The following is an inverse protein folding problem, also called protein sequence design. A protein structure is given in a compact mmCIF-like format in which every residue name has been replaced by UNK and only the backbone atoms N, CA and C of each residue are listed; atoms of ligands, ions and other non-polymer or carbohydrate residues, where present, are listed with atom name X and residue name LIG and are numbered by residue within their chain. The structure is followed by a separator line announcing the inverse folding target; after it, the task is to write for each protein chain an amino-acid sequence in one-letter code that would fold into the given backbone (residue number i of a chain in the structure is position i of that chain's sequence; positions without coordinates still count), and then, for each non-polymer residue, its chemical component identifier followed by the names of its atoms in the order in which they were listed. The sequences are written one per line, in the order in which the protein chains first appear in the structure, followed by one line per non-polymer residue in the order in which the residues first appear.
data_IF_388150349756
#
_entry.id   IF_388150349756
#
_cell.length_a   1.000
_cell.length_b   1.000
_cell.length_c   1.000
_cell.angle_alpha   90.00
_cell.angle_beta   90.00
_cell.angle_gamma   90.00
#
_symmetry.space_group_name_H-M   'P 1'
#
loop_
_entity.id
_entity.type
_entity.pdbx_description
1 polymer ?
#
# COMPACT_ATOMS: atom_id res chain seq x y z
N UNK A 1 -13.08 21.47 16.56
CA UNK A 1 -13.06 20.57 15.69
C UNK A 1 -11.77 20.59 15.30
N UNK A 2 -10.74 19.77 14.91
CA UNK A 2 -9.41 19.58 13.95
C UNK A 2 -10.21 19.70 12.59
N UNK A 3 -9.52 20.00 11.45
CA UNK A 3 -9.82 19.99 10.41
C UNK A 3 -10.67 18.81 10.13
N UNK A 4 -9.89 17.49 10.20
CA UNK A 4 -9.75 16.29 10.33
C UNK A 4 -11.44 15.56 10.90
N UNK A 5 -12.11 15.72 11.56
CA UNK A 5 -13.29 15.21 12.25
C UNK A 5 -12.74 14.58 13.27
N UNK A 6 -11.64 14.63 14.07
CA UNK A 6 -11.01 13.94 15.09
C UNK A 6 -11.48 14.46 16.77
N UNK A 7 -12.05 14.39 17.32
CA UNK A 7 -12.31 14.99 18.84
C UNK A 7 -11.23 15.57 19.60
N UNK A 8 -11.33 16.92 19.57
CA UNK A 8 -9.99 17.75 20.39
C UNK A 8 -9.71 17.57 21.71
N UNK A 9 -10.55 16.72 22.48
CA UNK A 9 -10.81 16.36 23.73
C UNK A 9 -10.25 15.37 24.36
N UNK A 10 -9.85 14.41 23.65
CA UNK A 10 -9.36 12.61 23.82
C UNK A 10 -8.24 12.83 23.06
N UNK A 11 -7.58 13.03 22.28
CA UNK A 11 -6.21 12.64 21.76
C UNK A 11 -4.94 12.66 22.56
N UNK A 12 -5.06 11.04 23.46
CA UNK A 12 -4.03 11.17 24.00
C UNK A 12 -2.48 10.41 22.67
N UNK A 13 -1.23 11.51 22.58
CA UNK A 13 -0.83 11.04 21.70
C UNK A 13 -0.24 9.66 21.12
N UNK A 14 -0.63 9.77 19.96
CA UNK A 14 -0.57 8.16 19.12
C UNK A 14 0.70 8.19 18.20
N UNK A 15 0.65 6.73 17.66
CA UNK A 15 2.21 6.87 16.38
C UNK A 15 1.20 6.02 15.32
N UNK A 16 1.20 6.92 13.94
CA UNK A 16 1.30 6.24 12.69
C UNK A 16 1.96 6.02 11.98
N UNK A 17 2.26 4.83 11.84
CA UNK A 17 3.76 4.42 10.72
C UNK A 17 2.51 4.14 9.12
N UNK A 18 3.42 4.66 8.21
CA UNK A 18 2.81 4.21 6.60
C UNK A 18 3.84 3.63 6.09
N UNK A 19 3.71 2.30 5.72
CA UNK A 19 4.73 1.17 5.44
C UNK A 19 4.44 0.15 4.03
N UNK A 20 5.52 0.51 3.04
CA UNK A 20 5.41 -0.33 1.89
C UNK A 20 6.15 -0.01 0.61
N UNK A 21 6.21 0.14 -0.50
CA UNK A 21 7.01 0.43 -1.80
C UNK A 21 7.01 1.86 -1.76
N UNK A 22 7.40 2.36 -3.00
CA UNK A 22 7.43 3.82 -3.18
C UNK A 22 5.97 4.64 -3.62
N UNK A 23 5.00 3.58 -3.25
CA UNK A 23 3.98 4.17 -3.66
C UNK A 23 3.15 4.73 -2.20
N UNK A 24 3.71 3.86 -0.97
CA UNK A 24 3.69 3.65 0.55
C UNK A 24 4.38 5.15 0.87
N UNK A 25 5.46 5.24 0.43
CA UNK A 25 6.60 6.54 0.50
C UNK A 25 6.04 7.47 0.02
N UNK A 26 5.29 7.89 -1.04
CA UNK A 26 5.05 8.85 -1.41
C UNK A 26 3.57 9.62 -0.69
N UNK A 27 2.45 8.42 -0.43
CA UNK A 27 1.68 8.48 0.20
C UNK A 27 2.10 8.54 1.89
N UNK A 28 3.00 8.66 2.46
CA UNK A 28 3.59 8.76 3.59
C UNK A 28 3.88 10.28 4.13
N UNK A 29 4.37 10.41 2.69
CA UNK A 29 5.15 12.01 3.42
C UNK A 29 4.34 12.74 3.07
N UNK A 30 3.68 12.73 2.43
CA UNK A 30 2.35 13.19 2.12
C UNK A 30 0.89 13.49 3.79
N UNK A 31 0.91 12.56 3.89
CA UNK A 31 0.23 12.42 5.41
C UNK A 31 0.87 13.16 6.69
N UNK A 32 2.49 13.48 6.75
CA UNK A 32 2.54 14.06 7.91
C UNK A 32 2.52 15.01 8.44
N UNK A 33 2.11 16.04 7.51
CA UNK A 33 1.52 17.65 8.33
C UNK A 33 0.07 16.96 9.25
N UNK A 34 -0.39 16.09 8.00
CA UNK A 34 -2.08 16.29 8.91
C UNK A 34 -1.72 15.40 10.05
N UNK A 35 -0.91 14.41 9.80
CA UNK A 35 -1.05 13.27 11.21
C UNK A 35 0.15 14.40 12.35
N UNK A 36 1.15 15.16 12.27
CA UNK A 36 1.17 16.28 13.49
C UNK A 36 0.08 17.01 13.63
N UNK A 37 -0.96 17.56 12.65
CA UNK A 37 -1.98 18.48 13.18
C UNK A 37 -3.04 17.66 14.10
N UNK A 38 -3.28 16.10 13.77
CA UNK A 38 -4.19 14.89 14.35
C UNK A 38 -3.34 15.01 15.65
N UNK A 39 -1.95 15.22 16.18
CA UNK A 39 -1.66 14.80 17.42
C UNK A 39 -0.95 13.14 17.41
N UNK A 40 -0.96 13.07 16.25
CA UNK A 40 -0.15 11.42 15.90
C UNK A 40 1.71 11.76 15.82
N UNK A 41 2.32 10.96 16.18
CA UNK A 41 3.57 10.89 15.48
C UNK A 41 3.97 10.04 14.41
N UNK A 42 4.13 10.91 13.38
CA UNK A 42 3.86 9.36 12.48
C UNK A 42 5.88 9.22 11.49
N UNK A 43 5.60 7.76 11.08
CA UNK A 43 6.84 7.15 10.32
C UNK A 43 6.48 6.58 8.99
N UNK A 44 7.69 6.69 8.71
CA UNK A 44 7.15 6.29 6.92
C UNK A 44 7.93 5.50 6.27
N UNK A 45 7.98 4.13 6.23
CA UNK A 45 9.10 3.11 5.43
C UNK A 45 8.65 3.07 3.99
N UNK A 46 9.42 3.57 3.29
CA UNK A 46 9.10 2.70 1.59
C UNK A 46 10.21 2.28 1.19
N UNK A 47 10.18 0.94 0.44
CA UNK A 47 11.43 0.41 -0.37
C UNK A 47 11.02 0.28 -1.94
N UNK A 48 12.13 1.44 -2.14
CA UNK A 48 11.67 1.77 -3.48
C UNK A 48 11.90 0.92 -4.64
N UNK A 49 10.88 0.80 -5.37
CA UNK A 49 11.48 -0.91 -6.47
C UNK A 49 10.93 -1.93 -5.88
N UNK A 50 10.64 -1.88 -5.02
CA UNK A 50 9.95 -3.02 -4.34
C UNK A 50 8.98 -3.62 -3.78
N UNK A 51 8.44 -4.90 -3.94
CA UNK A 51 7.07 -5.44 -3.18
C UNK A 51 7.11 -6.91 -2.34
N UNK A 52 6.21 -7.29 -1.85
CA UNK A 52 6.52 -8.13 -1.00
C UNK A 52 7.33 -10.00 -1.52
N UNK A 53 6.74 -9.51 -2.99
CA UNK A 53 7.60 -10.97 -3.87
C UNK A 53 9.47 -11.04 -3.69
N UNK A 54 9.63 -9.27 -3.57
CA UNK A 54 11.07 -9.39 -3.28
C UNK A 54 12.66 -10.18 -4.19
N UNK A 55 12.09 -11.19 -4.95
CA UNK A 55 12.74 -12.19 -5.88
C UNK A 55 12.97 -12.15 -7.42
N UNK A 56 13.27 -12.47 -7.86
CA UNK A 56 13.24 -12.86 -9.22
C UNK A 56 13.39 -11.71 -10.65
N UNK A 57 13.42 -12.06 -11.74
CA UNK A 57 13.76 -10.64 -12.44
C UNK A 57 12.17 -9.87 -13.11
N UNK A 58 12.02 -8.54 -13.34
CA UNK A 58 10.90 -8.48 -13.80
C UNK A 58 11.01 -8.49 -15.51
N UNK A 59 9.26 -8.60 -15.63
CA UNK A 59 9.18 -8.06 -17.29
C UNK A 59 8.14 -6.81 -17.13
N UNK A 60 8.38 -5.53 -17.20
CA UNK A 60 7.64 -4.60 -17.07
C UNK A 60 7.53 -3.91 -18.80
N UNK A 61 6.51 -3.02 -18.70
CA UNK A 61 6.67 -2.56 -20.36
C UNK A 61 7.03 -3.77 -21.27
N UNK A 62 6.87 -4.55 -21.27
CA UNK A 62 7.66 -5.48 -22.15
C UNK A 62 8.82 -5.69 -22.34
N UNK A 63 9.58 -5.14 -21.49
CA UNK A 63 11.21 -5.23 -21.35
C UNK A 63 11.32 -6.43 -20.04
N UNK A 64 11.71 -7.72 -20.25
CA UNK A 64 12.29 -8.53 -19.32
C UNK A 64 13.97 -8.34 -19.18
N UNK A 65 13.80 -9.18 -17.97
CA UNK A 65 15.28 -9.22 -17.62
C UNK A 65 15.55 -8.01 -16.47
N UNK A 66 14.57 -7.23 -15.93
CA UNK A 66 15.06 -6.04 -14.88
C UNK A 66 14.93 -6.81 -13.76
N UNK A 67 16.49 -6.35 -13.06
CA UNK A 67 17.05 -6.45 -11.91
C UNK A 67 16.36 -5.69 -11.06
N UNK A 68 15.14 -6.04 -9.67
CA UNK A 68 14.96 -5.98 -8.84
C UNK A 68 16.30 -5.02 -7.98
N UNK A 69 15.81 -4.00 -7.07
CA UNK A 69 16.84 -2.93 -6.41
C UNK A 69 17.27 -4.24 -5.11
N UNK A 70 18.55 -4.04 -4.68
CA UNK A 70 18.52 -5.75 -4.15
C UNK A 70 18.20 -5.67 -2.82
N UNK A 71 17.38 -4.30 -2.31
CA UNK A 71 17.01 -4.24 -0.80
C UNK A 71 15.73 -4.88 -0.88
N UNK A 72 15.29 -5.16 -2.03
CA UNK A 72 14.01 -6.07 -2.00
C UNK A 72 14.11 -7.45 -1.69
N UNK A 73 15.21 -7.84 -1.90
CA UNK A 73 15.08 -9.76 -0.93
C UNK A 73 15.16 -9.45 0.72
N UNK A 74 15.63 -8.38 1.26
CA UNK A 74 15.16 -8.09 2.46
C UNK A 74 14.37 -7.29 2.94
N UNK A 75 13.07 -7.38 2.21
CA UNK A 75 11.91 -6.27 2.74
C UNK A 75 11.16 -7.01 3.99
N UNK A 76 11.32 -8.21 4.53
CA UNK A 76 10.86 -8.68 5.39
C UNK A 76 11.86 -7.90 6.94
N UNK A 77 12.81 -8.39 6.47
CA UNK A 77 13.79 -7.76 7.49
C UNK A 77 13.74 -6.16 8.28
N UNK A 78 13.35 -5.68 6.98
CA UNK A 78 13.25 -4.15 6.90
C UNK A 78 11.96 -3.85 7.67
N UNK A 79 11.13 -3.95 7.41
CA UNK A 79 9.47 -4.31 7.93
C UNK A 79 9.91 -4.56 9.54
N UNK A 80 10.59 -5.47 10.00
CA UNK A 80 10.83 -6.20 11.72
C UNK A 80 11.81 -5.07 11.65
N UNK A 81 12.37 -4.76 11.30
CA UNK A 81 13.13 -3.35 12.19
C UNK A 81 12.78 -2.53 12.39
N UNK A 82 11.65 -2.15 11.41
CA UNK A 82 11.18 -0.90 11.79
C UNK A 82 9.85 -0.79 12.93
N UNK A 83 9.18 -1.99 13.05
CA UNK A 83 8.57 -2.38 14.01
C UNK A 83 8.74 -2.43 14.98
N UNK A 84 10.03 -2.97 15.63
CA UNK A 84 11.05 -3.22 16.96
C UNK A 84 11.43 -1.51 17.20
N UNK A 85 11.74 -0.97 16.01
CA UNK A 85 12.11 0.06 16.59
C UNK A 85 10.77 1.45 16.98
N UNK A 86 9.90 1.75 15.89
CA UNK A 86 8.79 2.72 15.97
C UNK A 86 7.57 2.04 16.90
N UNK A 87 7.27 0.79 16.89
CA UNK A 87 6.35 0.33 17.81
C UNK A 87 5.07 1.01 17.86
N UNK A 88 4.56 1.28 16.36
CA UNK A 88 3.58 2.52 16.10
C UNK A 88 2.07 1.75 16.78
N UNK A 89 0.97 2.77 17.15
CA UNK A 89 -0.25 2.37 17.56
C UNK A 89 -0.89 1.19 16.14
N UNK A 90 -0.75 2.28 15.07
CA UNK A 90 -1.08 2.50 14.07
C UNK A 90 -0.49 2.12 12.48
N UNK A 91 -0.65 1.01 11.69
CA UNK A 91 -0.04 0.85 10.56
C UNK A 91 -0.54 1.49 9.23
N UNK A 92 -1.22 1.50 8.26
CA UNK A 92 -1.02 2.04 6.86
C UNK A 92 -0.14 0.99 5.94
N UNK A 93 -0.94 0.39 5.62
CA UNK A 93 0.60 -0.98 4.60
C UNK A 93 -0.60 -1.02 3.29
N UNK A 94 0.63 -0.39 2.60
CA UNK A 94 0.36 -0.07 1.15
C UNK A 94 1.25 -0.55 0.27
N UNK A 95 0.86 -1.66 -0.72
CA UNK A 95 2.19 -2.11 -1.82
C UNK A 95 0.87 -2.81 -2.68
N UNK A 96 1.35 -3.32 -4.10
CA UNK A 96 0.41 -3.65 -4.89
C UNK A 96 1.34 -3.61 -6.79
N UNK A 97 1.85 -1.92 -6.68
CA UNK A 97 2.40 -1.66 -7.95
C UNK A 97 3.89 -3.23 -8.12
N UNK A 98 4.50 -3.53 -7.62
CA UNK A 98 5.25 -4.70 -8.05
C UNK A 98 4.92 -6.04 -7.88
N UNK A 99 3.69 -6.13 -7.26
CA UNK A 99 2.66 -7.56 -7.29
C UNK A 99 2.14 -7.63 -9.17
N UNK A 100 1.65 -6.72 -9.47
CA UNK A 100 1.07 -6.50 -10.94
C UNK A 100 2.09 -6.73 -11.91
N UNK A 101 3.25 -6.69 -11.65
CA UNK A 101 4.01 -6.62 -12.94
C UNK A 101 4.21 -8.35 -13.36
N UNK A 102 5.07 -8.90 -14.13
CA UNK A 102 5.13 -10.32 -14.37
C UNK A 102 6.34 -10.07 -13.80
N UNK A 103 6.67 -11.51 -12.99
CA UNK A 103 8.03 -11.59 -12.93
C UNK A 103 8.68 -13.01 -13.47
N UNK A 104 9.75 -13.10 -13.54
CA UNK A 104 10.39 -14.46 -13.66
C UNK A 104 11.28 -14.81 -12.46
N UNK A 105 10.53 -16.45 -11.99
CA UNK A 105 11.04 -16.90 -11.52
C UNK A 105 11.65 -18.00 -11.60
N UNK A 106 13.37 -18.22 -11.72
CA UNK A 106 13.88 -19.22 -11.65
C UNK A 106 13.61 -19.67 -13.21
N UNK A 107 13.24 -18.81 -14.58
CA UNK A 107 12.95 -19.27 -15.97
C UNK A 107 11.26 -19.78 -15.97
N UNK A 108 10.89 -19.48 -14.86
CA UNK A 108 9.34 -19.42 -14.96
C UNK A 108 8.50 -17.87 -15.09
N UNK A 109 8.08 -17.71 -16.07
CA UNK A 109 7.39 -16.52 -16.42
C UNK A 109 5.73 -16.46 -15.40
N UNK A 110 5.71 -15.51 -14.01
CA UNK A 110 4.74 -15.68 -13.36
C UNK A 110 3.72 -14.35 -13.43
N UNK A 111 2.26 -13.94 -13.05
CA UNK A 111 2.00 -13.05 -12.69
C UNK A 111 0.61 -13.17 -12.15
N UNK A 112 0.29 -12.37 -11.46
CA UNK A 112 -1.25 -12.15 -10.61
C UNK A 112 -2.52 -13.09 -11.58
N UNK A 113 -3.27 -14.04 -10.81
CA UNK A 113 -4.23 -14.93 -11.87
C UNK A 113 -3.80 -16.52 -12.05
N UNK A 114 -2.61 -16.27 -12.14
CA UNK A 114 -1.70 -18.28 -11.83
C UNK A 114 -2.27 -18.54 -10.38
N UNK A 115 -2.29 -19.64 -9.98
CA UNK A 115 -2.85 -20.35 -8.86
C UNK A 115 -1.17 -20.27 -7.95
N UNK A 116 -0.06 -20.53 -8.34
CA UNK A 116 1.32 -20.52 -7.98
C UNK A 116 1.77 -19.20 -7.98
N UNK A 117 1.73 -17.93 -8.07
CA UNK A 117 1.80 -16.54 -7.81
C UNK A 117 1.09 -16.24 -7.09
N UNK A 118 -0.51 -16.46 -7.27
CA UNK A 118 -0.99 -15.88 -6.10
C UNK A 118 -1.27 -16.53 -4.67
N UNK A 119 -1.16 -17.70 -4.87
CA UNK A 119 -0.41 -18.33 -3.16
C UNK A 119 0.66 -17.63 -2.77
N UNK A 120 1.74 -17.43 -3.51
CA UNK A 120 3.22 -16.72 -3.17
C UNK A 120 3.06 -15.51 -2.45
N UNK A 121 1.99 -14.57 -3.64
CA UNK A 121 1.39 -13.30 -3.18
C UNK A 121 0.89 -13.02 -1.96
N UNK A 122 -0.23 -13.62 -2.03
CA UNK A 122 -1.04 -13.54 -0.74
C UNK A 122 -0.25 -14.09 0.62
N UNK A 123 0.98 -15.44 0.75
CA UNK A 123 1.34 -16.14 1.77
C UNK A 123 2.30 -14.93 2.18
N UNK A 124 3.15 -14.17 1.45
CA UNK A 124 4.00 -12.91 1.38
C UNK A 124 3.05 -11.56 2.39
N UNK A 125 2.00 -11.29 1.74
CA UNK A 125 0.77 -10.40 2.36
C UNK A 125 0.65 -10.55 3.60
N UNK A 126 0.70 -12.32 3.94
CA UNK A 126 0.22 -12.77 5.33
C UNK A 126 1.24 -12.56 6.36
N UNK A 127 2.81 -12.58 5.40
CA UNK A 127 3.92 -12.32 5.95
C UNK A 127 3.97 -10.99 6.69
N UNK A 128 3.80 -10.31 5.79
CA UNK A 128 4.10 -8.36 6.05
C UNK A 128 3.19 -8.04 6.91
N UNK A 129 2.06 -8.65 6.95
CA UNK A 129 0.91 -8.36 8.48
C UNK A 129 1.27 -8.62 9.25
N UNK A 130 1.68 -10.21 9.85
CA UNK A 130 2.13 -10.42 10.99
C UNK A 130 3.40 -9.72 11.17
N UNK A 131 4.18 -9.42 11.17
CA UNK A 131 5.52 -8.59 11.47
C UNK A 131 4.71 -6.79 11.76
N UNK A 132 3.70 -6.40 10.89
CA UNK A 132 3.57 -5.06 11.20
C UNK A 132 2.71 -5.16 12.15
N UNK A 133 1.96 -6.59 13.16
CA UNK A 133 1.26 -6.75 13.75
C UNK A 133 1.97 -7.14 15.14
N UNK A 134 3.40 -7.10 15.53
CA UNK A 134 3.74 -7.80 15.86
C UNK A 134 4.09 -7.70 17.20
N UNK A 135 3.93 -6.07 17.62
CA UNK A 135 4.22 -5.30 18.69
C UNK A 135 2.29 -4.82 19.33
N UNK A 136 1.30 -5.14 18.93
CA UNK A 136 0.13 -4.94 19.10
C UNK A 136 -0.16 -4.05 17.93
N UNK A 137 0.79 -3.14 16.77
CA UNK A 137 -0.51 -2.16 16.43
C UNK A 137 -1.59 -2.47 15.77
N UNK A 138 -2.35 -1.58 15.52
CA UNK A 138 -3.80 -2.04 14.15
C UNK A 138 -3.03 -1.79 13.27
N UNK A 139 -2.91 -2.60 12.35
CA UNK A 139 -2.83 -3.06 10.82
C UNK A 139 -4.17 -2.64 10.13
N UNK A 140 -4.08 -1.84 9.36
CA UNK A 140 -4.66 -1.50 8.08
C UNK A 140 -4.00 -1.53 6.68
N UNK A 141 -4.25 -2.73 5.96
CA UNK A 141 -3.71 -3.14 4.90
C UNK A 141 -5.18 -2.12 3.94
N UNK A 142 -4.30 -1.15 2.92
CA UNK A 142 -4.20 -0.58 1.72
C UNK A 142 -4.74 -1.87 0.60
N UNK A 143 -5.79 -1.32 -0.33
CA UNK A 143 -6.19 -2.23 -1.47
C UNK A 143 -5.25 -1.30 -2.53
N UNK A 144 -4.62 -1.82 -3.34
CA UNK A 144 -3.73 -0.98 -4.46
C UNK A 144 -4.97 0.12 -5.63
N UNK A 145 -4.42 0.70 -5.68
CA UNK A 145 -5.11 1.69 -6.89
C UNK A 145 -4.97 1.61 -8.31
N UNK A 146 -5.65 1.34 -8.72
CA UNK A 146 -5.19 1.44 -10.84
C UNK A 146 -4.51 2.32 -11.33
N UNK A 147 -3.26 1.57 -12.09
CA UNK A 147 -1.88 2.38 -12.39
C UNK A 147 -2.48 2.93 -13.76
N UNK A 148 -1.75 3.53 -14.55
CA UNK A 148 -1.39 3.72 -16.30
C UNK A 148 -0.53 4.41 -16.19
N UNK A 149 0.45 3.26 -17.06
CA UNK A 149 1.60 3.76 -17.50
C UNK A 149 2.32 4.08 -18.93
N UNK A 150 0.86 3.72 -19.72
CA UNK A 150 1.14 4.19 -21.21
C UNK A 150 -0.01 3.31 -21.80
N UNK A 151 0.05 3.62 -23.25
CA UNK A 151 -0.15 2.10 -24.01
C UNK A 151 0.68 1.17 -24.36
N UNK A 152 0.42 0.00 -24.66
CA UNK A 152 1.14 -1.27 -25.19
C UNK A 152 1.41 -0.66 -26.71
N UNK A 153 2.63 -1.78 -27.39
CA UNK A 153 2.84 -1.23 -28.48
C UNK A 153 1.83 -2.17 -29.58
N UNK A 154 1.22 -2.70 -28.43
CA UNK A 154 -0.19 -3.59 -29.59
C UNK A 154 -1.42 -3.04 -29.28
N UNK A 155 -1.84 -2.03 -28.51
CA UNK A 155 -2.69 -1.16 -28.41
C UNK A 155 -3.27 -1.65 -26.40
N UNK A 156 -4.14 -1.10 -26.02
CA UNK A 156 -4.61 -1.58 -24.63
C UNK A 156 -3.42 -0.84 -24.08
N UNK A 157 -3.55 -1.07 -22.39
CA UNK A 157 -2.88 -0.49 -21.21
C UNK A 157 -1.87 -2.33 -21.06
N UNK A 158 -0.89 -1.79 -20.59
CA UNK A 158 0.27 -2.81 -20.39
C UNK A 158 -0.35 -3.98 -19.04
N UNK A 159 0.10 -5.05 -19.45
CA UNK A 159 -0.30 -6.08 -18.60
C UNK A 159 -0.22 -5.69 -16.93
N UNK A 160 0.80 -5.31 -16.50
CA UNK A 160 0.94 -4.91 -15.65
C UNK A 160 0.39 -3.37 -14.94
N UNK A 161 -0.92 -2.87 -15.39
CA UNK A 161 -1.80 -1.87 -15.33
C UNK A 161 -3.60 -2.42 -15.92
N UNK A 162 -3.09 -3.56 -15.80
CA UNK A 162 -4.61 -4.14 -16.03
C UNK A 162 -5.81 -4.27 -14.88
N UNK A 163 -6.81 -4.07 -15.16
CA UNK A 163 -7.67 -4.30 -13.84
C UNK A 163 -7.88 -5.77 -13.47
N UNK A 164 -7.88 -6.78 -14.12
CA UNK A 164 -7.74 -8.05 -13.86
C UNK A 164 -6.72 -8.71 -12.95
N UNK A 165 -5.07 -7.99 -12.89
CA UNK A 165 -4.63 -8.20 -12.59
C UNK A 165 -4.59 -7.45 -11.04
N UNK A 166 -5.31 -6.31 -10.96
CA UNK A 166 -5.37 -5.29 -9.82
C UNK A 166 -6.56 -5.62 -8.93
N UNK A 167 -7.50 -6.23 -9.35
CA UNK A 167 -8.68 -7.06 -8.77
C UNK A 167 -8.10 -7.98 -8.28
N UNK A 168 -7.44 -9.03 -8.69
CA UNK A 168 -6.58 -10.33 -8.37
C UNK A 168 -5.78 -9.52 -6.63
N UNK A 169 -4.78 -8.98 -7.20
CA UNK A 169 -4.42 -8.36 -6.11
C UNK A 169 -4.93 -8.21 -4.87
N UNK A 170 -5.76 -7.31 -5.24
CA UNK A 170 -6.96 -6.52 -4.07
C UNK A 170 -7.90 -7.60 -3.01
N UNK A 171 -8.12 -8.46 -4.32
CA UNK A 171 -8.97 -9.85 -3.18
C UNK A 171 -7.73 -10.71 -2.65
N UNK A 172 -6.18 -10.67 -2.75
CA UNK A 172 -5.36 -11.31 -1.89
C UNK A 172 -5.03 -10.57 -0.70
N UNK A 173 -5.54 -9.25 -0.81
CA UNK A 173 -5.32 -7.98 0.40
C UNK A 173 -6.15 -8.31 1.33
N UNK A 174 -7.55 -8.53 0.80
CA UNK A 174 -8.62 -8.98 1.10
C UNK A 174 -8.60 -10.59 2.45
N UNK A 175 -8.38 -11.32 1.65
CA UNK A 175 -7.67 -12.77 2.00
C UNK A 175 -6.53 -12.99 3.17
N UNK A 176 -5.40 -12.44 2.92
CA UNK A 176 -4.15 -12.55 4.07
C UNK A 176 -5.03 -11.37 5.15
N UNK A 177 -5.37 -10.41 5.65
CA UNK A 177 -6.18 -9.73 6.40
C UNK A 177 -7.07 -10.90 7.10
N UNK A 178 -7.79 -11.40 6.61
CA UNK A 178 -8.96 -12.38 6.96
C UNK A 178 -8.16 -13.26 7.63
N UNK A 179 -7.24 -14.05 6.80
CA UNK A 179 -6.18 -15.24 7.61
C UNK A 179 -5.56 -14.65 8.36
N UNK A 180 -5.09 -13.80 8.67
CA UNK A 180 -4.22 -13.43 10.03
C UNK A 180 -4.79 -12.95 11.46
N UNK A 181 -6.11 -12.15 10.95
CA UNK A 181 -6.91 -11.73 12.08
C UNK A 181 -6.61 -11.15 12.82
N UNK A 182 -7.59 -11.03 14.34
CA UNK A 182 -7.02 -10.13 15.14
C UNK A 182 -7.08 -8.44 14.74
N UNK A 183 -6.63 -7.21 15.16
CA UNK A 183 -6.56 -5.85 14.96
C UNK A 183 -5.69 -5.64 13.34
N UNK A 184 -6.61 -6.42 12.42
CA UNK A 184 -5.98 -6.39 11.23
C UNK A 184 -7.22 -5.59 10.49
N UNK A 185 -6.95 -4.91 9.52
CA UNK A 185 -8.28 -4.24 8.43
C UNK A 185 -7.74 -4.34 7.35
N UNK A 186 -8.60 -4.65 6.60
CA UNK A 186 -8.85 -3.29 5.25
C UNK A 186 -9.58 -1.76 5.02
N UNK A 187 -8.89 -1.39 4.28
CA UNK A 187 -9.14 0.21 3.67
C UNK A 187 -9.46 -0.15 2.44
N UNK A 188 -10.30 0.24 1.57
CA UNK A 188 -10.73 0.24 0.33
C UNK A 188 -10.47 1.57 -0.19
N UNK A 189 -8.43 1.93 -0.59
CA UNK A 189 -7.88 2.64 -0.83
C UNK A 189 -8.17 3.12 -2.49
N UNK A 190 -8.23 1.98 -2.92
CA UNK A 190 -8.19 1.65 -4.26
C UNK A 190 -9.61 2.46 -4.76
N UNK A 191 -11.12 2.64 -4.08
CA UNK A 191 -12.09 3.57 -3.91
C UNK A 191 -11.99 5.05 -4.37
N UNK A 192 -10.78 5.43 -3.17
CA UNK A 192 -10.72 6.59 -3.15
C UNK A 192 -10.00 7.53 -4.02
N UNK A 193 -9.10 6.82 -4.71
CA UNK A 193 -8.13 7.29 -5.66
C UNK A 193 -8.25 6.56 -7.42
N UNK A 194 -9.55 5.81 -7.46
CA UNK A 194 -9.79 4.92 -8.54
C UNK A 194 -10.88 4.50 -8.75
N UNK A 195 -11.88 5.97 -9.10
CA UNK A 195 -13.32 5.47 -8.74
C UNK A 195 -13.92 4.69 -10.11
N UNK A 196 -14.63 3.84 -9.84
CA UNK A 196 -15.43 2.72 -10.89
C UNK A 196 -14.47 2.26 -11.05
N UNK A 197 -13.55 1.58 -10.63
CA UNK A 197 -12.00 0.81 -10.41
C UNK A 197 -11.20 1.06 -12.13
N UNK A 198 -11.48 2.44 -12.65
CA UNK A 198 -10.62 3.18 -13.38
C UNK A 198 -9.82 3.74 -12.93
N UNK A 199 -8.61 3.69 -14.19
CA UNK A 199 -7.36 4.75 -13.37
C UNK A 199 -7.97 6.37 -14.19
N UNK A 200 -7.97 7.04 -13.03
CA UNK A 200 -8.08 8.74 -13.41
C UNK A 200 -7.18 9.34 -12.88
N UNK A 201 -6.86 10.43 -13.87
CA UNK A 201 -5.73 11.50 -13.46
C UNK A 201 -6.24 12.31 -12.28
N UNK A 202 -7.73 12.37 -12.38
CA UNK A 202 -8.09 13.58 -11.31
C UNK A 202 -9.58 12.98 -10.88
N UNK A 203 -9.73 12.87 -9.37
CA UNK A 203 -10.68 12.47 -8.35
C UNK A 203 -11.43 13.94 -8.16
N UNK A 204 -12.54 14.12 -8.17
CA UNK A 204 -13.44 15.73 -7.42
C UNK A 204 -12.76 16.36 -8.01
N UNK A 205 -12.35 16.98 -8.93
CA UNK A 205 -11.65 18.19 -9.10
C UNK A 205 -10.16 18.35 -8.83
N UNK A 206 -9.51 17.29 -8.02
CA UNK A 206 -8.36 17.30 -8.06
C UNK A 206 -7.27 16.47 -8.88
N UNK A 207 -6.20 17.13 -9.20
CA UNK A 207 -5.24 16.51 -10.04
C UNK A 207 -4.73 15.83 -9.34
N UNK A 208 -5.01 14.01 -8.92
CA UNK A 208 -4.87 13.23 -8.19
C UNK A 208 -3.26 12.97 -8.64
N UNK A 209 -3.16 11.99 -9.90
CA UNK A 209 -2.06 11.55 -9.98
C UNK A 209 -0.68 12.32 -10.87
N UNK A 210 0.78 11.79 -10.51
CA UNK A 210 1.64 12.26 -11.28
C UNK A 210 2.01 11.57 -13.03
N UNK A 211 2.78 12.49 -13.41
CA UNK A 211 2.83 12.01 -14.77
C UNK A 211 3.08 10.48 -15.39
N UNK A 212 3.66 9.64 -14.45
CA UNK A 212 4.00 8.62 -14.58
C UNK A 212 2.65 7.67 -14.46
N UNK A 213 1.85 7.97 -14.00
CA UNK A 213 0.49 7.47 -13.68
C UNK A 213 0.88 6.38 -12.70
N UNK A 214 1.51 6.33 -12.06
CA UNK A 214 1.58 5.40 -10.30
C UNK A 214 1.36 6.44 -9.09
N UNK A 215 1.89 7.44 -9.03
CA UNK A 215 2.42 8.46 -7.95
C UNK A 215 1.64 9.35 -7.86
N UNK A 216 1.24 10.14 -7.15
CA UNK A 216 1.14 11.10 -6.43
C UNK A 216 0.88 12.47 -6.98
N UNK A 217 0.11 13.64 -7.52
CA UNK A 217 0.75 14.93 -7.34
C UNK A 217 0.86 15.75 -6.41
N UNK A 218 1.55 16.14 -6.02
CA UNK A 218 1.91 17.26 -5.10
C UNK A 218 0.32 17.73 -4.24
N UNK A 219 -0.60 17.88 -5.46
CA UNK A 219 -1.98 18.46 -4.58
C UNK A 219 -2.94 16.83 -4.44
N UNK A 220 -2.72 16.03 -5.72
CA UNK A 220 -3.13 14.61 -5.21
C UNK A 220 -2.82 14.11 -3.63
N UNK A 221 -1.60 14.39 -3.33
CA UNK A 221 -1.03 13.89 -2.29
C UNK A 221 -1.52 14.69 -0.60
N UNK A 222 -1.86 15.87 -0.64
CA UNK A 222 -2.02 16.75 0.08
C UNK A 222 -3.60 16.40 0.26
N UNK A 223 -4.39 16.35 -0.72
CA UNK A 223 -5.33 15.86 -0.64
C UNK A 223 -5.62 14.44 -0.18
N UNK A 224 -4.97 13.49 -0.46
CA UNK A 224 -5.30 11.84 0.41
C UNK A 224 -4.86 11.75 1.70
N UNK A 225 -3.84 13.10 2.31
CA UNK A 225 -3.32 12.96 4.03
C UNK A 225 -4.88 13.10 4.71
N UNK A 226 -5.67 14.39 4.02
CA UNK A 226 -6.95 14.91 4.74
C UNK A 226 -8.05 13.39 5.13
N UNK A 227 -7.90 12.21 4.11
CA UNK A 227 -8.64 11.03 4.49
C UNK A 227 -8.06 10.53 5.30
N UNK A 228 -6.77 10.19 5.24
CA UNK A 228 -5.98 8.84 5.55
C UNK A 228 -5.87 8.99 7.08
N UNK A 229 -5.88 10.25 7.57
CA UNK A 229 -5.27 10.73 8.83
C UNK A 229 -6.63 9.81 9.45
N UNK A 230 -7.75 10.36 9.61
CA UNK A 230 -8.86 10.01 9.86
C UNK A 230 -9.41 8.38 10.02
N UNK A 231 -8.92 8.39 8.89
CA UNK A 231 -9.01 6.53 8.77
C UNK A 231 -8.50 5.65 9.63
N UNK A 232 -6.97 5.85 9.60
CA UNK A 232 -6.30 4.96 10.91
C UNK A 232 -6.56 5.62 11.75
N UNK A 233 -6.96 6.87 12.45
CA UNK A 233 -7.44 7.09 14.02
C UNK A 233 -9.03 6.26 14.29
N UNK A 234 -9.74 6.15 13.35
CA UNK A 234 -11.10 5.29 13.31
C UNK A 234 -10.82 3.77 13.42
N UNK A 235 -9.78 3.31 12.98
CA UNK A 235 -9.83 1.70 12.79
C UNK A 235 -8.69 1.48 13.69
N UNK A 236 -7.96 2.51 14.59
CA UNK A 236 -7.02 2.37 15.85
C UNK A 236 -8.23 2.17 17.26
N UNK A 237 -9.10 3.24 17.05
CA UNK A 237 -10.11 3.21 18.15
C UNK A 237 -11.01 2.04 17.98
N UNK A 238 -11.48 1.81 16.89
CA UNK A 238 -12.20 0.06 16.82
C UNK A 238 -11.60 -0.90 17.21
N UNK A 239 -10.20 -1.24 17.50
CA UNK A 239 -8.88 -2.18 17.90
C UNK A 239 -9.40 -1.54 19.54
N UNK A 240 -9.43 -0.58 19.88
CA UNK A 240 -9.13 -0.43 21.62
C UNK A 240 -10.76 -0.76 22.04
N UNK A 241 -11.95 -0.55 21.02
CA UNK A 241 -13.07 -1.31 21.60
C UNK A 241 -13.32 -2.75 21.54
N UNK A 242 -12.43 -3.36 20.23
CA UNK A 242 -12.67 -4.72 20.61
C UNK A 242 -11.83 -5.91 21.58
N UNK A 243 -10.98 -5.02 21.91
CA UNK A 243 -10.14 -5.61 23.11
C UNK A 243 -10.34 -5.32 24.50
#
# INVERSE_FOLDING_TARGET
LLPNGIPQSQVNPWSLMVVGDSTALDVGIDVLGDANAANATPSVTGIVGCGVVGSGTLVEKGQSGIIPPAACSTWSETYQSEIDSTKPDVVLFLTGRWEEVTRDLNGTLVNLGQPSYDNLVESNLQEAIRILASKGATVVALTSPANFTGLSSTGGTWPEDSTARLDVFNSLVRQAVSTVGGNTYVYNYSELVTPNDQFSWSVGGVSVRSADGIHYSVVGGAWLGRWLVPVAWSYLQKSKQAG
#
